data_IF_541486176077
#
_entry.id   IF_541486176077
#
_cell.length_a   1.000
_cell.length_b   1.000
_cell.length_c   1.000
_cell.angle_alpha   90.00
_cell.angle_beta   90.00
_cell.angle_gamma   90.00
#
_symmetry.space_group_name_H-M   'P 1'
#
loop_
_entity.id
_entity.type
_entity.pdbx_description
1 polymer ?
#
# COMPACT_ATOMS: atom_id res chain seq x y z
N UNK A 1 9.99 -7.06 -15.71
CA UNK A 1 8.89 -7.37 -15.37
C UNK A 1 7.77 -5.75 -15.53
N UNK A 2 6.56 -6.00 -14.66
CA UNK A 2 5.74 -4.90 -14.90
C UNK A 2 5.21 -5.31 -13.45
N UNK A 3 4.46 -4.00 -12.87
CA UNK A 3 4.20 -3.72 -11.95
C UNK A 3 2.62 -2.41 -12.23
N UNK A 4 1.41 -3.20 -12.54
CA UNK A 4 0.48 -2.47 -12.50
C UNK A 4 -0.57 -2.22 -11.50
N UNK A 5 -1.28 -1.05 -11.71
CA UNK A 5 -2.18 -0.91 -10.10
C UNK A 5 -3.69 -0.56 -11.01
N UNK A 6 -4.29 -1.06 -10.96
CA UNK A 6 -5.89 -1.98 -11.44
C UNK A 6 -6.87 -1.26 -10.65
N UNK A 7 -7.84 0.04 -11.30
CA UNK A 7 -8.82 0.48 -10.20
C UNK A 7 -10.07 -0.29 -10.42
N UNK A 8 -10.70 -0.90 -9.01
CA UNK A 8 -12.04 -1.20 -9.36
C UNK A 8 -12.99 -1.05 -8.45
N UNK A 9 -14.57 -0.74 -8.69
CA UNK A 9 -15.51 -0.52 -7.54
C UNK A 9 -15.38 -1.85 -6.84
N UNK A 10 -16.27 -1.46 -5.60
CA UNK A 10 -16.57 -2.21 -4.38
C UNK A 10 -16.80 -3.42 -5.09
N UNK A 11 -17.66 -3.56 -5.70
CA UNK A 11 -18.79 -4.51 -6.60
C UNK A 11 -17.89 -5.25 -7.91
N UNK A 12 -16.77 -4.83 -7.57
CA UNK A 12 -15.81 -5.61 -8.72
C UNK A 12 -15.49 -5.03 -10.25
N UNK A 13 -16.17 -4.03 -10.40
CA UNK A 13 -16.08 -3.26 -11.48
C UNK A 13 -14.70 -2.79 -11.85
N UNK A 14 -14.18 -3.44 -13.21
CA UNK A 14 -13.05 -2.74 -13.24
C UNK A 14 -12.80 -1.79 -14.09
N UNK A 15 -12.26 0.05 -13.46
CA UNK A 15 -12.24 1.01 -14.26
C UNK A 15 -11.53 1.33 -14.88
N UNK A 16 -10.21 0.51 -14.61
CA UNK A 16 -8.83 0.69 -15.48
C UNK A 16 -7.78 0.87 -14.52
N UNK A 17 -6.16 0.79 -15.44
CA UNK A 17 -5.31 1.12 -14.57
C UNK A 17 -5.06 2.86 -14.40
N UNK A 18 -4.59 2.43 -13.11
CA UNK A 18 -4.20 4.22 -12.40
C UNK A 18 -2.54 4.07 -12.64
N UNK A 19 -1.87 2.92 -12.71
CA UNK A 19 -0.09 3.07 -12.79
C UNK A 19 0.42 1.58 -13.11
N UNK A 20 1.39 2.17 -14.11
CA UNK A 20 2.22 1.22 -14.99
C UNK A 20 3.81 1.43 -14.82
N UNK A 21 4.37 0.67 -14.41
CA UNK A 21 5.91 0.18 -14.34
C UNK A 21 6.04 -0.80 -14.91
N UNK A 22 7.10 -0.57 -15.87
CA UNK A 22 7.37 -1.71 -16.91
C UNK A 22 9.38 -1.35 -16.61
N UNK A 23 10.45 -2.42 -16.19
CA UNK A 23 11.39 -2.33 -15.82
C UNK A 23 12.21 -3.57 -16.17
N UNK A 24 13.51 -3.73 -16.96
CA UNK A 24 14.02 -4.88 -16.74
C UNK A 24 15.53 -4.60 -15.96
N UNK A 25 15.58 -6.22 -15.46
CA UNK A 25 16.41 -6.60 -14.63
C UNK A 25 17.71 -6.26 -14.87
N UNK A 26 19.01 -6.05 -14.42
CA UNK A 26 20.44 -6.07 -15.03
C UNK A 26 20.70 -7.48 -14.62
N UNK A 27 20.74 -7.98 -13.68
CA UNK A 27 20.90 -9.59 -13.74
C UNK A 27 20.49 -9.76 -11.71
N UNK A 28 20.87 -11.05 -11.46
CA UNK A 28 20.70 -11.47 -10.12
C UNK A 28 20.78 -10.57 -9.11
N UNK A 29 20.74 -10.10 -8.40
CA UNK A 29 20.97 -9.69 -7.42
C UNK A 29 21.25 -10.68 -6.33
N UNK A 30 22.37 -10.03 -5.32
CA UNK A 30 22.62 -11.28 -4.00
C UNK A 30 21.50 -9.85 -2.99
N UNK A 31 21.60 -11.27 -2.07
CA UNK A 31 20.72 -11.11 -0.53
C UNK A 31 21.89 -10.01 0.28
N UNK A 32 22.95 -10.02 0.20
CA UNK A 32 24.23 -9.14 1.02
C UNK A 32 23.95 -7.65 0.73
N UNK A 33 23.79 -7.51 -1.07
CA UNK A 33 23.80 -6.01 -1.54
C UNK A 33 22.43 -5.73 -1.83
N UNK A 34 21.21 -6.51 -1.36
CA UNK A 34 20.27 -5.86 -1.48
C UNK A 34 20.05 -4.68 -0.17
N UNK A 35 20.62 -5.52 1.19
CA UNK A 35 20.85 -4.49 2.48
C UNK A 35 21.10 -3.43 2.16
N UNK A 36 22.34 -2.55 1.02
CA UNK A 36 23.07 -2.03 0.75
C UNK A 36 22.32 -0.28 0.38
N UNK A 37 21.53 -1.10 -0.41
CA UNK A 37 20.96 -0.21 -1.33
C UNK A 37 19.55 0.69 -0.68
N UNK A 38 19.21 1.98 -1.23
CA UNK A 38 18.56 2.74 -0.75
C UNK A 38 16.94 2.39 -1.02
N UNK A 39 15.68 2.54 -0.76
CA UNK A 39 15.15 1.94 -1.17
C UNK A 39 14.37 1.78 -2.69
N UNK A 40 14.65 3.00 -3.17
CA UNK A 40 14.38 3.49 -4.50
C UNK A 40 15.03 2.55 -5.67
N UNK A 41 16.37 2.21 -5.44
CA UNK A 41 16.88 0.99 -5.99
C UNK A 41 16.44 -0.17 -5.80
N UNK A 42 15.89 -0.34 -4.66
CA UNK A 42 14.79 -2.02 -4.81
C UNK A 42 13.87 -2.17 -5.61
N UNK A 43 13.32 -3.07 -5.87
CA UNK A 43 11.99 -3.60 -7.01
C UNK A 43 10.73 -3.77 -5.86
N UNK A 44 10.78 -3.71 -4.02
CA UNK A 44 10.16 -3.04 -3.89
C UNK A 44 9.47 -1.99 -3.35
N UNK A 45 10.05 -1.27 -4.47
CA UNK A 45 10.25 0.65 -4.73
C UNK A 45 8.64 1.19 -5.45
N UNK A 46 8.43 0.09 -6.12
CA UNK A 46 7.06 -0.30 -6.69
C UNK A 46 6.00 0.30 -6.19
N UNK A 47 5.38 -0.47 -4.89
CA UNK A 47 4.47 -0.34 -4.06
C UNK A 47 4.74 1.48 -3.73
N UNK A 48 6.09 1.67 -3.45
CA UNK A 48 5.78 3.21 -3.00
C UNK A 48 4.97 4.26 -3.84
N UNK A 49 5.79 3.81 -4.96
CA UNK A 49 5.34 4.74 -6.10
C UNK A 49 4.11 4.24 -7.00
N UNK A 50 3.23 2.97 -6.79
CA UNK A 50 1.73 2.48 -7.23
C UNK A 50 1.12 3.51 -5.62
N UNK A 51 1.61 3.55 -4.60
CA UNK A 51 0.85 4.32 -3.34
C UNK A 51 0.87 5.47 -3.93
N UNK A 52 2.32 6.54 -4.36
CA UNK A 52 1.64 7.95 -4.99
C UNK A 52 0.69 8.40 -5.70
N UNK A 53 0.76 7.53 -6.92
CA UNK A 53 0.21 7.92 -7.92
C UNK A 53 -1.09 7.39 -7.27
N UNK A 54 -1.92 6.23 -6.59
CA UNK A 54 -2.86 5.96 -6.38
C UNK A 54 -3.57 7.76 -5.12
N UNK A 55 -2.67 7.82 -4.25
CA UNK A 55 -3.12 9.20 -3.66
C UNK A 55 -2.85 10.39 -4.42
N UNK A 56 -2.35 10.81 -5.67
CA UNK A 56 -2.56 11.89 -6.32
C UNK A 56 -3.92 11.63 -6.85
N UNK A 57 -4.67 10.02 -7.27
CA UNK A 57 -6.08 9.90 -7.75
C UNK A 57 -6.77 10.68 -6.74
N UNK A 58 -6.48 10.37 -5.47
CA UNK A 58 -7.44 10.43 -4.05
C UNK A 58 -7.47 11.75 -3.16
N UNK A 59 -6.71 12.71 -4.06
CA UNK A 59 -6.65 14.06 -4.36
C UNK A 59 -7.75 14.65 -5.05
N UNK A 60 -7.70 14.56 -6.40
CA UNK A 60 -8.98 14.65 -6.89
C UNK A 60 -9.92 14.27 -6.73
N UNK A 61 -10.49 12.95 -6.17
CA UNK A 61 -11.98 12.04 -5.94
C UNK A 61 -11.96 12.25 -4.34
N UNK A 62 -11.40 13.31 -3.50
CA UNK A 62 -11.53 13.05 -2.48
C UNK A 62 -13.27 13.47 -1.85
N UNK A 63 -14.08 14.13 -2.41
CA UNK A 63 -15.13 14.51 -2.00
C UNK A 63 -16.59 13.23 -2.62
N UNK A 64 -15.61 12.85 -3.33
CA UNK A 64 -16.71 11.30 -4.27
C UNK A 64 -16.78 10.00 -3.92
N UNK A 65 -15.48 9.72 -3.72
CA UNK A 65 -15.05 8.49 -3.46
C UNK A 65 -13.97 8.31 -2.69
N UNK A 66 -13.51 7.15 -1.58
CA UNK A 66 -12.30 6.89 -1.05
C UNK A 66 -11.66 5.66 -1.73
N UNK A 67 -10.34 5.95 -1.69
CA UNK A 67 -9.37 4.71 -3.02
C UNK A 67 -8.56 3.64 -1.67
N UNK A 68 -8.43 2.17 -2.23
CA UNK A 68 -8.28 1.88 -0.46
C UNK A 68 -7.54 1.07 -1.72
N UNK A 69 -5.87 1.06 -1.30
CA UNK A 69 -4.93 0.06 -1.89
C UNK A 69 -5.04 -1.26 -1.52
N UNK A 70 -5.43 -2.28 -2.35
CA UNK A 70 -5.47 -3.36 -1.85
C UNK A 70 -4.13 -4.24 -2.42
N UNK A 71 -3.29 -4.59 -1.37
CA UNK A 71 -2.08 -5.27 -1.78
C UNK A 71 -1.66 -6.58 -1.08
N UNK A 72 -1.00 -7.70 -1.68
CA UNK A 72 -0.60 -8.80 -1.13
C UNK A 72 0.51 -8.87 -0.34
N UNK A 73 1.42 -9.67 0.32
CA UNK A 73 2.28 -9.58 1.17
C UNK A 73 3.32 -8.82 0.96
N UNK A 74 3.44 -9.04 -0.21
CA UNK A 74 5.07 -8.10 -0.58
C UNK A 74 5.32 -6.83 -0.70
N UNK A 75 3.94 -6.32 -0.28
CA UNK A 75 3.64 -4.70 0.22
C UNK A 75 3.96 -4.54 1.40
N UNK A 76 4.07 -5.69 2.18
CA UNK A 76 4.42 -5.29 3.50
C UNK A 76 5.67 -4.99 4.16
N UNK A 77 5.72 -3.55 3.58
CA UNK A 77 7.15 -3.19 4.08
C UNK A 77 6.51 -1.42 4.56
N UNK A 78 7.82 -1.24 5.36
CA UNK A 78 7.64 -0.24 5.96
C UNK A 78 7.24 1.14 5.23
N UNK A 79 7.93 1.31 4.46
CA UNK A 79 7.83 2.40 3.64
C UNK A 79 6.06 2.99 2.96
N UNK A 80 6.12 1.32 2.96
CA UNK A 80 4.33 2.17 2.28
C UNK A 80 3.45 2.75 3.18
N UNK A 81 3.57 2.18 4.77
CA UNK A 81 3.11 2.42 5.54
C UNK A 81 3.37 3.97 5.52
N UNK A 82 4.46 4.33 6.20
CA UNK A 82 5.44 5.50 6.14
C UNK A 82 4.63 6.63 5.24
N UNK A 83 4.83 6.34 4.55
CA UNK A 83 4.28 7.19 2.87
C UNK A 83 2.86 7.57 2.66
N UNK A 84 1.94 6.55 3.70
CA UNK A 84 0.65 6.87 3.98
C UNK A 84 0.39 7.89 5.31
N UNK A 85 1.04 7.03 6.09
CA UNK A 85 0.96 8.20 7.58
C UNK A 85 1.39 9.77 7.33
N UNK A 86 2.46 10.02 6.18
CA UNK A 86 3.04 11.57 5.92
C UNK A 86 1.77 11.94 4.67
N UNK A 87 0.72 11.42 4.57
CA UNK A 87 -0.18 11.33 3.39
C UNK A 87 -1.54 11.58 3.95
N UNK A 88 -1.78 12.61 4.73
CA UNK A 88 -3.02 12.62 5.46
C UNK A 88 -4.13 12.72 4.49
N UNK A 89 -4.71 12.97 3.59
CA UNK A 89 -5.41 13.30 2.42
C UNK A 89 -4.91 12.06 1.23
N UNK A 90 -3.94 11.21 1.71
CA UNK A 90 -3.83 9.64 0.75
C UNK A 90 -4.69 8.53 1.00
N UNK A 91 -4.77 8.25 -0.07
CA UNK A 91 -5.20 6.83 0.15
C UNK A 91 -4.96 5.44 1.38
N UNK A 92 -6.19 5.14 1.54
CA UNK A 92 -6.26 3.91 2.90
C UNK A 92 -5.31 2.61 2.38
N UNK A 93 -5.16 1.94 2.95
CA UNK A 93 -4.42 0.87 3.02
C UNK A 93 -4.98 -0.52 3.41
N UNK A 94 -5.00 -1.61 2.30
CA UNK A 94 -5.44 -3.05 2.97
C UNK A 94 -4.26 -4.12 2.31
N UNK A 95 -2.98 -3.98 3.38
CA UNK A 95 -1.95 -4.80 2.95
C UNK A 95 -2.47 -6.17 3.75
N UNK A 96 -2.19 -7.12 2.90
CA UNK A 96 -1.89 -8.32 3.46
C UNK A 96 -0.32 -8.95 4.60
N UNK A 97 -0.74 -8.95 5.73
CA UNK A 97 0.37 -9.13 6.66
C UNK A 97 1.54 -10.59 6.06
N UNK A 98 2.61 -9.92 6.28
CA UNK A 98 3.89 -10.64 5.92
C UNK A 98 4.51 -11.28 7.25
N UNK A 99 4.32 -12.78 7.61
CA UNK A 99 4.09 -12.99 8.81
C UNK A 99 5.78 -12.96 9.54
N UNK A 100 6.73 -13.20 8.19
CA UNK A 100 8.27 -13.31 9.00
C UNK A 100 8.52 -11.66 9.27
N UNK A 101 7.74 -10.73 9.10
CA UNK A 101 7.92 -9.42 9.31
C UNK A 101 8.17 -9.53 11.33
N UNK A 102 7.30 -10.37 11.84
CA UNK A 102 7.34 -10.03 13.68
C UNK A 102 6.82 -8.82 13.98
N UNK A 103 5.83 -8.07 13.42
CA UNK A 103 5.22 -6.82 13.75
C UNK A 103 4.33 -7.21 15.11
N UNK A 104 4.64 -6.22 16.16
CA UNK A 104 3.75 -5.47 17.07
C UNK A 104 2.58 -5.39 17.01
N UNK A 105 1.35 -5.62 16.89
CA UNK A 105 0.30 -4.55 16.90
C UNK A 105 0.14 -4.11 18.54
N UNK A 106 0.51 -3.14 18.32
CA UNK A 106 0.13 -2.37 20.02
C UNK A 106 -1.45 -2.16 19.88
N UNK A 107 -2.33 -2.18 20.48
CA UNK A 107 -3.85 -1.74 20.65
C UNK A 107 -3.82 -0.94 21.34
N UNK A 108 -3.68 0.66 20.79
CA UNK A 108 -4.24 1.22 21.91
C UNK A 108 -5.11 1.34 22.49
N UNK A 109 -5.83 1.49 23.72
CA UNK A 109 -7.17 0.96 24.18
C UNK A 109 -8.36 2.33 24.01
N UNK A 110 -7.82 2.72 22.89
CA UNK A 110 -9.35 3.19 22.28
C UNK A 110 -9.70 2.27 21.57
N UNK A 111 -11.07 2.31 22.19
CA UNK A 111 -12.12 1.30 21.38
C UNK A 111 -12.88 1.53 19.81
N UNK A 112 -12.26 3.06 19.33
CA UNK A 112 -12.46 3.20 18.40
C UNK A 112 -11.16 3.35 17.67
N UNK A 113 -11.24 2.62 16.85
CA UNK A 113 -10.15 3.10 15.15
C UNK A 113 -11.21 3.46 14.35
N UNK A 114 -12.00 4.29 14.30
CA UNK A 114 -12.62 4.93 12.66
C UNK A 114 -11.64 5.08 11.95
N UNK A 115 -11.89 3.77 11.34
CA UNK A 115 -11.20 3.24 9.48
C UNK A 115 -12.09 4.17 8.84
N UNK A 116 -12.25 4.79 8.14
CA UNK A 116 -13.36 5.44 6.86
C UNK A 116 -14.56 5.98 7.68
N UNK A 117 -14.44 6.42 8.96
CA UNK A 117 -15.88 6.35 9.62
C UNK A 117 -16.63 5.06 9.88
N UNK A 118 -16.16 4.34 9.89
CA UNK A 118 -16.50 2.42 9.84
C UNK A 118 -15.48 2.26 11.65
N UNK A 119 -16.54 2.41 12.62
CA UNK A 119 -16.14 2.02 13.32
C UNK A 119 -16.19 0.21 13.96
N UNK A 120 -14.74 -0.10 13.51
CA UNK A 120 -14.04 -1.26 13.99
C UNK A 120 -14.05 -2.20 15.27
N UNK A 121 -14.61 -3.04 15.24
CA UNK A 121 -15.16 -2.98 16.47
C UNK A 121 -14.30 -4.93 16.15
N UNK A 122 -13.25 -5.01 17.19
CA UNK A 122 -12.06 -6.23 17.17
C UNK A 122 -13.12 -7.27 17.56
N UNK A 123 -14.41 -7.42 18.35
CA UNK A 123 -15.26 -8.23 19.01
C UNK A 123 -15.86 -9.55 17.74
N UNK A 124 -15.32 -8.93 16.50
CA UNK A 124 -16.20 -9.62 15.00
C UNK A 124 -15.41 -10.49 14.60
N UNK A 125 -14.58 -11.94 15.19
CA UNK A 125 -13.80 -12.50 14.30
C UNK A 125 -14.13 -14.34 15.16
#
# INVERSE_FOLDING_TARGET
MVHDTMAFTESGTPLGLLNVQCWARDGIGSKHERHKKPIEEKESWKWVESYHAVSQVQKRCRNKSLLVVVADREADIHEVFAEQYNTPDGAQLLIRAERSRNRKVVVDDKESCEFCGLNWNSNRL
#
